data_IF_689799122353
#
_entry.id   IF_689799122353
#
_cell.length_a   1.000
_cell.length_b   1.000
_cell.length_c   1.000
_cell.angle_alpha   90.00
_cell.angle_beta   90.00
_cell.angle_gamma   90.00
#
_symmetry.space_group_name_H-M   'P 1'
#
loop_
_entity.id
_entity.type
_entity.pdbx_description
1 polymer ?
#
# COMPACT_ATOMS: atom_id res chain seq x y z
N UNK A 1 3.65 -6.25 3.78
CA UNK A 1 4.69 -4.97 2.89
C UNK A 1 5.12 -5.65 1.35
N UNK A 2 5.48 -6.70 1.23
CA UNK A 2 5.99 -7.18 0.00
C UNK A 2 4.77 -7.38 -0.75
N UNK A 3 3.81 -7.54 -0.56
CA UNK A 3 2.18 -8.28 -1.35
C UNK A 3 1.45 -6.46 -1.62
N UNK A 4 1.58 -5.83 -1.01
CA UNK A 4 1.49 -4.44 -1.46
C UNK A 4 2.44 -3.63 -2.37
N UNK A 5 3.53 -3.94 -2.18
CA UNK A 5 4.44 -3.46 -3.76
C UNK A 5 4.33 -4.41 -4.88
N UNK A 6 3.58 -5.52 -4.40
CA UNK A 6 3.30 -6.55 -6.14
C UNK A 6 2.39 -5.91 -6.58
N UNK A 7 1.18 -5.47 -5.64
CA UNK A 7 -0.34 -5.27 -6.29
C UNK A 7 -0.26 -4.06 -6.53
N UNK A 8 0.11 -3.03 -6.12
CA UNK A 8 0.75 -1.57 -6.09
C UNK A 8 1.16 -1.41 -8.01
N UNK A 9 2.40 -2.44 -8.14
CA UNK A 9 2.65 -2.24 -9.28
C UNK A 9 2.18 -2.82 -10.51
N UNK A 10 1.18 -3.99 -10.43
CA UNK A 10 0.08 -5.02 -11.25
C UNK A 10 -0.86 -3.80 -11.69
N UNK A 11 -1.57 -3.19 -10.26
CA UNK A 11 -2.51 -1.89 -10.81
C UNK A 11 -2.25 -0.77 -11.87
N UNK A 12 -0.79 -0.11 -10.90
CA UNK A 12 -0.18 0.70 -12.03
C UNK A 12 0.10 0.43 -13.12
N UNK A 13 0.62 -0.85 -13.73
CA UNK A 13 0.89 -0.56 -15.11
C UNK A 13 -0.72 -1.42 -16.03
N UNK A 14 -1.61 -2.24 -15.29
CA UNK A 14 -3.03 -2.53 -15.84
C UNK A 14 -3.23 -1.01 -16.47
N UNK A 15 -3.02 -0.02 -15.05
CA UNK A 15 -4.01 1.11 -15.40
C UNK A 15 -3.35 1.92 -16.62
N UNK A 16 -1.82 2.33 -16.31
CA UNK A 16 -0.99 3.21 -17.36
C UNK A 16 -0.54 2.22 -19.06
N UNK A 17 -0.78 0.88 -18.85
CA UNK A 17 -0.59 0.49 -20.00
C UNK A 17 -1.68 -0.39 -20.91
N UNK A 18 -2.47 -0.94 -20.07
CA UNK A 18 -3.41 -1.88 -20.27
C UNK A 18 -2.91 -3.43 -20.24
N UNK A 19 -1.85 -3.44 -20.34
CA UNK A 19 -0.92 -4.75 -20.40
C UNK A 19 0.19 -5.34 -19.27
N UNK A 20 0.52 -6.19 -19.12
CA UNK A 20 1.41 -6.77 -18.12
C UNK A 20 2.98 -7.22 -18.61
N UNK A 21 4.05 -5.97 -19.73
CA UNK A 21 5.07 -5.95 -19.60
C UNK A 21 5.95 -6.38 -18.61
N UNK A 22 6.37 -7.28 -18.93
CA UNK A 22 7.21 -8.53 -17.44
C UNK A 22 8.26 -7.27 -17.02
N UNK A 23 8.83 -6.40 -18.21
CA UNK A 23 10.17 -5.65 -17.75
C UNK A 23 9.89 -4.52 -16.90
N UNK A 24 9.03 -3.76 -17.41
CA UNK A 24 8.05 -2.61 -16.80
C UNK A 24 7.56 -3.22 -15.50
N UNK A 25 7.32 -4.34 -15.19
CA UNK A 25 6.56 -4.76 -13.89
C UNK A 25 7.94 -5.27 -12.45
N UNK A 26 8.79 -6.09 -13.32
CA UNK A 26 10.02 -5.75 -12.39
C UNK A 26 10.44 -4.82 -11.65
N UNK A 27 10.17 -3.76 -12.68
CA UNK A 27 11.07 -2.29 -12.60
C UNK A 27 10.44 -1.72 -11.35
N UNK A 28 9.28 -1.72 -11.91
CA UNK A 28 7.63 -0.85 -11.00
C UNK A 28 8.03 -1.54 -9.91
N UNK A 29 8.16 -3.16 -9.79
CA UNK A 29 7.83 -3.83 -8.33
C UNK A 29 9.00 -3.46 -7.26
N UNK A 30 10.16 -3.30 -7.91
CA UNK A 30 11.83 -2.90 -7.57
C UNK A 30 11.42 -1.37 -6.85
N UNK A 31 11.10 -0.35 -7.86
CA UNK A 31 10.90 1.17 -7.32
C UNK A 31 9.97 1.07 -5.76
N UNK A 32 8.84 0.68 -5.88
CA UNK A 32 7.66 0.63 -5.21
C UNK A 32 8.28 0.06 -4.12
N UNK A 33 8.78 -1.50 -4.18
CA UNK A 33 9.29 -2.10 -2.83
C UNK A 33 10.47 -1.09 -2.10
N UNK A 34 11.11 -0.66 -2.93
CA UNK A 34 12.33 0.27 -2.18
C UNK A 34 11.65 1.60 -1.58
N UNK A 35 11.00 2.16 -2.40
CA UNK A 35 10.57 3.54 -1.95
C UNK A 35 9.74 2.99 -0.50
N UNK A 36 9.16 1.63 -0.71
CA UNK A 36 8.27 1.21 0.83
C UNK A 36 8.65 0.73 2.07
N UNK A 37 10.35 0.32 1.57
CA UNK A 37 10.93 -0.30 2.58
C UNK A 37 11.68 0.72 3.34
N UNK A 38 12.48 1.61 2.52
CA UNK A 38 12.71 2.88 2.65
C UNK A 38 11.49 4.17 4.07
N UNK A 39 10.28 3.94 3.47
CA UNK A 39 9.64 4.51 4.15
C UNK A 39 8.82 4.26 5.36
N UNK A 40 8.64 2.68 5.28
CA UNK A 40 8.88 1.70 6.32
C UNK A 40 9.67 1.74 7.21
N UNK A 41 10.92 1.98 7.74
CA UNK A 41 12.29 1.95 8.36
C UNK A 41 11.84 3.95 9.19
N UNK A 42 11.37 4.88 8.36
CA UNK A 42 11.96 6.14 8.67
C UNK A 42 10.23 6.56 9.58
N UNK A 43 9.40 5.86 8.90
CA UNK A 43 7.75 6.66 9.42
C UNK A 43 6.98 4.91 10.35
N UNK A 44 6.75 5.45 11.41
CA UNK A 44 6.39 4.31 12.78
C UNK A 44 4.64 4.33 12.21
N UNK A 45 4.39 3.61 10.98
CA UNK A 45 2.40 3.75 9.87
C UNK A 45 2.05 2.87 10.81
N UNK A 46 2.47 1.63 11.32
CA UNK A 46 2.12 0.86 12.37
C UNK A 46 1.40 1.47 13.61
N UNK A 47 2.28 2.17 14.46
CA UNK A 47 2.15 2.99 15.39
C UNK A 47 0.83 3.68 15.20
N UNK A 48 0.79 4.65 14.62
CA UNK A 48 -0.10 5.29 14.11
C UNK A 48 -1.13 4.72 13.68
N UNK A 49 -1.34 3.92 12.91
CA UNK A 49 -2.64 2.81 12.70
C UNK A 49 -2.82 2.35 13.95
N UNK A 50 -2.45 1.75 15.24
CA UNK A 50 -3.08 1.22 16.37
C UNK A 50 -3.23 2.27 17.23
N UNK A 51 -2.80 4.20 17.35
CA UNK A 51 -3.12 4.56 17.70
C UNK A 51 -4.59 5.35 17.37
N UNK A 52 -5.04 5.59 15.99
CA UNK A 52 -6.41 5.96 15.35
C UNK A 52 -7.09 4.89 15.72
N UNK A 53 -7.01 3.48 15.77
CA UNK A 53 -7.85 2.70 15.80
C UNK A 53 -8.35 2.22 17.30
N UNK A 54 -7.69 2.72 18.39
CA UNK A 54 -7.41 2.88 20.00
C UNK A 54 -8.40 4.55 20.08
N UNK A 55 -8.36 5.18 19.39
CA UNK A 55 -8.72 6.49 19.49
C UNK A 55 -10.11 6.80 19.30
N UNK A 56 -10.64 5.37 18.25
CA UNK A 56 -11.72 4.80 17.76
C UNK A 56 -12.61 4.01 18.42
N UNK A 57 -12.27 3.51 19.55
CA UNK A 57 -12.47 2.82 20.52
C UNK A 57 -12.78 1.44 20.32
N UNK A 58 -12.00 0.90 19.19
CA UNK A 58 -12.25 -0.68 18.36
C UNK A 58 -11.07 -1.21 19.40
N UNK A 59 -12.29 -2.27 19.65
CA UNK A 59 -11.38 -3.36 20.67
C UNK A 59 -10.09 -4.02 19.84
N UNK A 60 -8.74 -3.95 20.64
CA UNK A 60 -7.76 -4.54 20.15
C UNK A 60 -8.28 -6.49 19.54
N UNK A 61 -7.53 -7.06 18.67
CA UNK A 61 -8.08 -8.17 18.30
C UNK A 61 -9.56 -7.89 17.50
N UNK A 62 -10.58 -7.40 17.29
CA UNK A 62 -11.51 -7.11 16.43
C UNK A 62 -10.96 -6.46 14.94
N UNK A 63 -11.75 -7.92 13.91
CA UNK A 63 -11.94 -6.76 12.68
C UNK A 63 -12.08 -5.53 12.32
N UNK A 64 -12.37 -5.08 13.39
CA UNK A 64 -12.92 -3.26 13.17
C UNK A 64 -11.89 -2.67 13.25
N UNK A 65 -11.09 -3.01 14.45
CA UNK A 65 -9.43 -2.84 14.87
C UNK A 65 -8.72 -2.80 13.95
N UNK A 66 -9.01 -4.09 13.22
CA UNK A 66 -7.96 -4.43 12.06
C UNK A 66 -8.00 -3.41 10.74
N UNK A 67 -9.36 -3.52 10.41
CA UNK A 67 -9.23 -2.32 8.99
C UNK A 67 -9.10 -1.29 9.48
N UNK A 68 -9.65 -0.38 10.77
CA UNK A 68 -9.19 1.16 10.83
C UNK A 68 -7.76 1.48 10.77
N UNK A 69 -6.87 0.27 11.73
CA UNK A 69 -5.53 0.53 11.92
C UNK A 69 -5.11 0.65 10.01
N UNK A 70 -5.26 -0.75 9.15
CA UNK A 70 -5.13 -0.72 8.00
C UNK A 70 -5.41 0.04 7.33
N UNK A 71 -6.26 1.17 7.46
CA UNK A 71 -6.77 2.30 6.41
C UNK A 71 -5.71 3.42 6.71
N UNK A 72 -5.23 3.68 7.68
CA UNK A 72 -3.87 4.91 7.96
C UNK A 72 -2.69 4.31 7.80
N UNK A 73 -2.53 3.17 7.96
CA UNK A 73 -1.44 2.87 7.03
C UNK A 73 -1.36 2.14 5.53
N UNK A 74 -2.28 1.58 5.59
CA UNK A 74 -2.61 1.94 3.93
C UNK A 74 -2.49 3.44 2.99
N UNK A 75 -2.91 4.07 3.48
CA UNK A 75 -3.26 5.88 3.37
C UNK A 75 -1.72 6.14 3.37
N UNK A 76 -1.40 5.73 4.18
CA UNK A 76 0.30 6.59 4.15
C UNK A 76 1.37 6.09 3.50
N UNK A 77 1.11 4.61 3.48
CA UNK A 77 1.93 3.74 2.30
C UNK A 77 1.54 4.11 0.91
N UNK A 78 0.49 4.18 0.67
CA UNK A 78 -0.05 4.57 -0.81
C UNK A 78 0.04 5.92 -1.04
N UNK A 79 -0.44 6.75 -0.09
CA UNK A 79 0.40 7.92 -0.47
C UNK A 79 2.17 8.15 -0.82
N UNK A 80 2.68 8.06 -0.05
CA UNK A 80 4.17 7.89 0.18
C UNK A 80 4.57 7.07 -1.63
N UNK A 81 4.21 6.30 -1.30
CA UNK A 81 4.60 5.30 -2.54
C UNK A 81 4.16 5.66 -3.98
N UNK A 82 2.56 6.14 -3.79
CA UNK A 82 2.00 6.40 -5.33
C UNK A 82 2.79 8.08 -5.78
N UNK A 83 2.85 8.72 -4.74
CA UNK A 83 3.79 10.32 -5.14
C UNK A 83 5.21 9.90 -5.54
N UNK A 84 6.18 9.55 -4.69
CA UNK A 84 7.58 9.07 -5.47
C UNK A 84 7.07 8.00 -6.32
N UNK A 85 6.56 7.43 -6.77
CA UNK A 85 6.40 6.59 -8.16
C UNK A 85 6.57 7.76 -9.08
N UNK A 86 5.32 8.48 -8.75
CA UNK A 86 4.69 9.48 -9.73
C UNK A 86 5.99 9.87 -9.83
N UNK A 87 6.86 11.03 -9.10
CA UNK A 87 7.31 11.78 -9.08
C UNK A 87 8.94 11.63 -10.21
N UNK A 88 8.96 10.04 -9.90
CA UNK A 88 10.19 9.32 -10.91
C UNK A 88 9.68 9.56 -12.14
N UNK A 89 8.47 8.80 -12.59
CA UNK A 89 7.73 8.64 -13.65
C UNK A 89 7.36 10.00 -14.57
N UNK A 90 7.44 11.18 -14.02
CA UNK A 90 6.80 12.19 -14.28
C UNK A 90 7.74 13.05 -13.96
N UNK A 91 8.61 13.08 -13.48
CA UNK A 91 9.49 14.11 -12.90
C UNK A 91 9.17 15.21 -12.20
N UNK A 92 9.73 16.52 -11.81
CA UNK A 92 8.96 17.64 -10.67
C UNK A 92 8.55 19.08 -12.40
N UNK A 93 7.71 18.22 -12.67
CA UNK A 93 6.93 19.20 -13.74
C UNK A 93 5.79 19.84 -13.17
N UNK A 94 5.17 20.84 -13.55
CA UNK A 94 3.79 21.21 -13.71
C UNK A 94 2.08 19.82 -13.44
N UNK A 95 2.79 18.95 -14.31
CA UNK A 95 1.88 17.78 -14.53
C UNK A 95 1.69 17.26 -13.43
N UNK A 96 2.66 17.26 -13.05
CA UNK A 96 2.98 16.02 -11.25
C UNK A 96 1.56 15.65 -10.09
N UNK A 97 1.36 17.34 -10.10
CA UNK A 97 0.07 16.95 -9.02
C UNK A 97 -0.67 16.32 -9.71
N UNK A 98 -1.99 17.25 -10.79
CA UNK A 98 -2.77 16.53 -11.32
C UNK A 98 -2.69 15.07 -11.71
N UNK A 99 -1.56 14.35 -12.53
CA UNK A 99 -1.09 12.90 -12.62
C UNK A 99 -1.05 12.18 -11.86
N UNK A 100 -0.44 12.88 -10.58
CA UNK A 100 -0.83 11.90 -8.89
C UNK A 100 -2.14 11.40 -8.50
N UNK A 101 -3.04 12.88 -8.41
CA UNK A 101 -4.40 12.86 -8.53
C UNK A 101 -5.63 12.04 -8.91
N UNK A 102 -5.27 11.93 -10.40
CA UNK A 102 -5.79 11.35 -11.23
C UNK A 102 -5.75 9.80 -10.62
N UNK A 103 -4.19 9.04 -10.48
CA UNK A 103 -4.21 7.74 -9.94
C UNK A 103 -4.27 7.14 -8.61
N UNK A 104 -4.20 8.45 -7.52
CA UNK A 104 -3.95 8.25 -5.84
C UNK A 104 -5.13 7.69 -5.64
N UNK A 105 -6.37 8.15 -6.45
CA UNK A 105 -7.83 7.36 -5.00
C UNK A 105 -7.87 5.61 -6.05
N UNK A 106 -7.53 5.49 -7.25
CA UNK A 106 -7.93 4.39 -7.52
C UNK A 106 -7.24 3.20 -6.69
N UNK A 107 -5.55 3.84 -6.46
CA UNK A 107 -4.26 2.94 -6.24
C UNK A 107 -4.81 3.15 -5.05
N UNK A 108 -5.48 3.86 -4.03
CA UNK A 108 -6.13 3.77 -2.59
C UNK A 108 -7.26 2.88 -2.58
N UNK A 109 -7.86 3.13 -2.94
CA UNK A 109 -9.24 2.32 -2.81
C UNK A 109 -9.08 0.96 -3.64
N UNK A 110 -8.29 0.72 -4.24
CA UNK A 110 -7.74 -0.80 -4.93
C UNK A 110 -6.83 -1.24 -3.86
N UNK A 111 -5.47 -0.71 -3.60
CA UNK A 111 -4.92 -1.46 -1.79
C UNK A 111 -5.08 -1.45 -0.86
N UNK A 112 -6.71 -0.53 -0.40
CA UNK A 112 -7.04 -0.75 0.66
C UNK A 112 -7.94 -2.27 0.67
N UNK A 113 -9.00 -2.27 -0.29
CA UNK A 113 -9.36 -3.50 -0.34
C UNK A 113 -8.71 -4.67 -0.18
N UNK A 114 -7.64 -4.59 -1.09
CA UNK A 114 -6.28 -5.99 -0.96
C UNK A 114 -6.01 -6.15 -0.04
N UNK A 115 -5.87 -4.90 0.98
CA UNK A 115 -5.26 -5.21 2.58
C UNK A 115 -6.38 -5.72 2.87
N UNK A 116 -7.39 -5.16 3.13
CA UNK A 116 -8.67 -5.78 4.08
C UNK A 116 -9.12 -7.15 3.40
N UNK A 117 -8.69 -7.98 1.92
CA UNK A 117 -8.94 -9.31 1.63
C UNK A 117 -7.85 -10.38 2.32
N UNK A 118 -6.79 -9.48 2.03
CA UNK A 118 -5.29 -10.48 2.43
C UNK A 118 -5.32 -10.31 4.44
N UNK A 119 -5.59 -9.51 4.38
CA UNK A 119 -5.56 -9.71 6.30
C UNK A 119 -6.06 -10.88 6.68
N UNK A 120 -7.49 -11.44 6.65
CA UNK A 120 -7.37 -12.53 6.79
C UNK A 120 -6.74 -13.88 6.75
N UNK A 121 -6.12 -13.96 5.64
CA UNK A 121 -5.39 -14.44 5.05
C UNK A 121 -3.99 -14.62 5.25
N UNK A 122 -3.45 -13.63 5.80
CA UNK A 122 -2.12 -13.49 6.42
C UNK A 122 -2.45 -14.48 8.00
N UNK A 123 -3.59 -14.03 8.64
CA UNK A 123 -3.52 -14.48 10.23
C UNK A 123 -3.63 -15.81 10.08
N UNK A 124 -4.54 -16.20 9.18
CA UNK A 124 -4.86 -17.81 9.03
C UNK A 124 -3.30 -18.61 8.80
N UNK A 125 -2.48 -17.62 7.65
CA UNK A 125 -1.50 -18.10 7.59
C UNK A 125 -0.29 -18.16 8.54
N UNK A 126 -0.13 -17.14 9.59
CA UNK A 126 1.00 -17.13 10.90
C UNK A 126 0.16 -18.02 12.00
N UNK A 127 -1.41 -18.27 11.84
CA UNK A 127 -1.24 -19.24 13.19
C UNK A 127 -0.78 -20.77 12.55
N UNK A 128 -0.62 -20.95 11.57
CA UNK A 128 -0.62 -22.38 11.23
C UNK A 128 1.12 -22.76 11.23
N UNK A 129 1.92 -21.31 10.94
CA UNK A 129 3.59 -21.78 11.01
C UNK A 129 3.51 -21.50 12.53
N UNK A 130 2.88 -21.09 13.65
CA UNK A 130 3.26 -20.92 14.97
C UNK A 130 2.95 -22.08 15.53
N UNK A 131 1.70 -23.13 15.46
CA UNK A 131 1.51 -23.80 15.58
C UNK A 131 2.75 -25.34 15.23
N UNK A 132 3.54 -24.96 14.28
CA UNK A 132 4.61 -25.99 14.23
C UNK A 132 6.06 -25.93 15.07
#
# INVERSE_FOLDING_TARGET
>A
MAVLAIIMSVVVLLLNTGTLPMIPFIISTLEAFSINFISGLIIPANKFGEIFAQKCGAKENSFIFAALSNLIVTGIYVTIVSFGMTLINVGFTPVLIPAWFSIYPIVFVIGYIIVLAVGPLAFKLTTQIVEQ
#
